data_IF_530642910786
#
_entry.id   IF_530642910786
#
_cell.length_a   1.000
_cell.length_b   1.000
_cell.length_c   1.000
_cell.angle_alpha   90.00
_cell.angle_beta   90.00
_cell.angle_gamma   90.00
#
_symmetry.space_group_name_H-M   'P 1'
#
loop_
_entity.id
_entity.type
_entity.pdbx_description
1 polymer ?
#
# COMPACT_ATOMS: atom_id res chain seq x y z
N UNK A 1 11.38 -7.05 -22.21
CA UNK A 1 11.48 -7.20 -20.95
C UNK A 1 11.84 -5.43 -20.58
N UNK A 2 12.62 -4.65 -21.58
CA UNK A 2 13.41 -3.55 -21.77
C UNK A 2 12.47 -2.35 -22.05
N UNK A 3 11.34 -2.80 -22.94
CA UNK A 3 10.04 -2.13 -23.04
C UNK A 3 9.25 -1.61 -21.58
N UNK A 4 10.15 -2.04 -20.47
CA UNK A 4 9.10 -1.61 -19.23
C UNK A 4 10.15 -0.16 -18.89
N UNK A 5 11.08 -0.13 -18.95
CA UNK A 5 12.27 0.86 -18.44
C UNK A 5 12.08 2.32 -18.93
N UNK A 6 12.13 3.02 -18.17
CA UNK A 6 11.89 4.41 -18.53
C UNK A 6 12.80 5.28 -17.82
N UNK A 7 13.78 6.22 -18.84
CA UNK A 7 14.25 7.26 -18.08
C UNK A 7 13.54 8.23 -17.18
N UNK A 8 13.87 9.00 -16.50
CA UNK A 8 13.29 10.60 -15.82
C UNK A 8 12.86 11.10 -16.77
N UNK A 9 11.84 11.75 -16.58
CA UNK A 9 10.89 12.76 -17.49
C UNK A 9 9.97 13.41 -16.62
N UNK A 10 9.81 14.61 -17.20
CA UNK A 10 9.07 15.69 -15.80
C UNK A 10 9.17 15.54 -14.77
N UNK A 11 7.51 15.05 -13.37
CA UNK A 11 8.02 14.58 -12.52
C UNK A 11 8.41 13.80 -11.79
N UNK A 12 8.87 12.57 -13.09
CA UNK A 12 9.69 11.45 -12.61
C UNK A 12 11.36 11.51 -12.56
N UNK A 13 11.94 11.57 -11.00
CA UNK A 13 12.77 12.04 -11.18
C UNK A 13 13.94 11.09 -11.40
N UNK A 14 13.25 9.70 -11.17
CA UNK A 14 14.73 8.40 -11.42
C UNK A 14 14.00 7.83 -12.08
N UNK A 15 15.05 6.87 -12.69
CA UNK A 15 14.57 5.52 -13.81
C UNK A 15 13.13 5.50 -13.09
N UNK A 16 12.61 4.34 -13.88
CA UNK A 16 11.51 3.59 -13.02
C UNK A 16 10.59 2.16 -14.21
N UNK A 17 10.01 1.79 -13.87
CA UNK A 17 9.24 0.77 -14.69
C UNK A 17 7.82 0.80 -14.45
N UNK A 18 7.24 0.59 -15.43
CA UNK A 18 6.06 0.98 -16.15
C UNK A 18 5.02 -0.54 -16.67
N UNK A 19 4.17 -0.30 -16.53
CA UNK A 19 3.45 -1.49 -16.07
C UNK A 19 3.10 -2.25 -17.83
N UNK A 20 4.27 -2.22 -18.72
CA UNK A 20 4.21 -2.69 -20.29
C UNK A 20 3.18 -2.45 -21.42
N UNK A 21 2.08 -1.39 -21.30
CA UNK A 21 1.21 -1.01 -22.43
C UNK A 21 1.78 0.48 -22.58
N UNK A 22 1.68 0.41 -23.70
CA UNK A 22 1.52 1.86 -24.34
C UNK A 22 0.69 3.10 -24.15
N UNK A 23 -0.57 2.78 -23.31
CA UNK A 23 -1.24 3.76 -23.05
C UNK A 23 -0.37 4.31 -21.45
N UNK A 24 0.56 3.30 -20.94
CA UNK A 24 0.72 4.05 -19.35
C UNK A 24 2.34 4.08 -19.52
N UNK A 25 2.56 4.68 -20.44
CA UNK A 25 4.45 4.88 -21.29
C UNK A 25 5.05 5.66 -20.17
N UNK A 26 4.32 7.07 -19.34
CA UNK A 26 5.16 7.61 -18.50
C UNK A 26 4.13 7.86 -17.41
N UNK A 27 3.93 7.29 -17.03
CA UNK A 27 2.93 6.56 -15.63
C UNK A 27 3.46 5.74 -14.82
N UNK A 28 4.28 6.36 -13.41
CA UNK A 28 4.28 5.13 -12.19
C UNK A 28 3.43 5.08 -11.41
N UNK A 29 2.61 3.79 -11.69
CA UNK A 29 1.67 3.47 -10.80
C UNK A 29 2.40 2.60 -9.59
N UNK A 30 1.36 2.71 -8.64
CA UNK A 30 1.87 2.40 -6.83
C UNK A 30 2.08 0.75 -6.89
N UNK A 31 1.11 0.12 -7.00
CA UNK A 31 1.11 -1.91 -6.83
C UNK A 31 1.60 -2.43 -8.41
N UNK A 32 1.50 -1.43 -9.59
CA UNK A 32 1.54 -2.07 -10.21
C UNK A 32 2.96 -2.03 -10.60
N UNK A 33 3.91 -1.10 -10.46
CA UNK A 33 5.80 -1.20 -10.98
C UNK A 33 5.81 -2.04 -9.17
N UNK A 34 5.64 -2.31 -8.22
CA UNK A 34 5.88 -3.34 -7.69
C UNK A 34 5.40 -4.93 -8.54
N UNK A 35 4.49 -4.97 -8.85
CA UNK A 35 3.94 -6.64 -8.87
C UNK A 35 4.81 -6.71 -10.18
N UNK A 36 4.99 -5.72 -10.71
CA UNK A 36 5.64 -6.00 -12.49
C UNK A 36 6.89 -5.77 -11.86
N UNK A 37 7.57 -5.13 -11.05
CA UNK A 37 9.48 -5.43 -10.46
C UNK A 37 9.47 -7.04 -9.96
N UNK A 38 8.29 -7.60 -9.08
CA UNK A 38 8.98 -9.11 -8.75
C UNK A 38 8.76 -10.08 -10.11
N UNK A 39 7.78 -9.71 -10.99
CA UNK A 39 8.02 -10.49 -11.75
C UNK A 39 8.98 -10.73 -12.74
N UNK A 40 9.57 -9.39 -13.04
CA UNK A 40 10.88 -8.87 -13.88
C UNK A 40 11.85 -9.18 -13.14
N UNK A 41 11.86 -9.27 -12.18
CA UNK A 41 13.15 -9.75 -11.12
C UNK A 41 13.47 -11.46 -11.58
N UNK A 42 11.81 -11.62 -11.28
CA UNK A 42 12.01 -13.50 -11.55
C UNK A 42 12.89 -13.87 -13.00
N UNK A 43 11.77 -13.56 -13.64
CA UNK A 43 12.85 -13.32 -15.79
C UNK A 43 14.08 -13.23 -15.57
N UNK A 44 14.84 -12.37 -14.56
CA UNK A 44 16.38 -11.41 -14.89
C UNK A 44 17.04 -12.33 -14.07
N UNK A 45 16.42 -13.10 -13.22
CA UNK A 45 17.49 -13.96 -11.98
C UNK A 45 17.47 -15.25 -12.81
N UNK A 46 16.49 -15.67 -13.40
CA UNK A 46 16.84 -17.38 -14.27
C UNK A 46 16.88 -17.13 -15.77
N UNK A 47 17.28 -16.08 -16.58
CA UNK A 47 17.45 -16.00 -17.84
C UNK A 47 18.53 -14.25 -17.85
N UNK A 48 18.86 -13.66 -17.03
CA UNK A 48 19.19 -12.66 -17.57
C UNK A 48 20.93 -12.48 -17.47
N UNK A 49 21.95 -11.22 -17.60
CA UNK A 49 22.87 -11.75 -17.01
C UNK A 49 23.16 -10.72 -15.84
N UNK A 50 24.84 -10.92 -15.07
CA UNK A 50 24.75 -9.72 -14.47
C UNK A 50 24.57 -8.39 -14.66
N UNK A 51 24.94 -8.48 -15.76
CA UNK A 51 24.81 -6.54 -15.77
C UNK A 51 22.88 -6.29 -16.02
N UNK A 52 22.46 -7.22 -16.48
CA UNK A 52 20.47 -6.99 -16.41
C UNK A 52 20.36 -6.61 -15.33
N UNK A 53 20.87 -7.76 -14.33
CA UNK A 53 20.46 -7.47 -12.42
C UNK A 53 20.52 -6.41 -12.14
N UNK A 54 21.92 -5.80 -12.19
CA UNK A 54 22.54 -4.74 -11.86
C UNK A 54 21.77 -3.48 -12.67
N UNK A 55 21.66 -3.34 -13.48
CA UNK A 55 20.36 -2.29 -14.71
C UNK A 55 19.17 -2.20 -13.82
N UNK A 56 18.80 -3.64 -13.50
CA UNK A 56 17.49 -3.31 -12.86
C UNK A 56 17.48 -2.93 -11.53
N UNK A 57 18.28 -2.85 -10.75
CA UNK A 57 18.40 -2.52 -9.42
C UNK A 57 18.16 -0.97 -9.44
N UNK A 58 18.39 0.07 -10.48
CA UNK A 58 18.58 1.39 -10.67
C UNK A 58 16.80 2.07 -10.63
N UNK A 59 16.06 0.94 -11.79
CA UNK A 59 14.92 1.06 -12.21
C UNK A 59 13.70 0.74 -10.51
N UNK A 60 14.08 -0.19 -9.74
CA UNK A 60 13.91 -0.36 -8.88
C UNK A 60 13.32 0.21 -7.86
N UNK A 61 14.84 0.94 -7.35
CA UNK A 61 15.11 1.74 -6.34
C UNK A 61 14.62 3.40 -6.98
N UNK A 62 14.16 3.01 -8.24
CA UNK A 62 13.77 4.61 -8.64
C UNK A 62 12.42 4.72 -8.33
N UNK A 63 11.67 3.92 -9.00
CA UNK A 63 10.39 3.32 -8.49
C UNK A 63 10.14 4.10 -7.44
N UNK A 64 10.53 3.47 -6.13
CA UNK A 64 10.57 3.71 -4.93
C UNK A 64 10.74 5.30 -4.75
N UNK A 65 11.90 5.78 -5.12
CA UNK A 65 12.32 6.81 -4.78
C UNK A 65 11.17 8.37 -5.11
N UNK A 66 10.46 8.05 -5.99
CA UNK A 66 10.17 8.79 -6.96
C UNK A 66 8.56 9.19 -6.22
N UNK A 67 8.05 7.77 -5.45
CA UNK A 67 7.07 7.90 -4.79
C UNK A 67 7.31 8.76 -3.46
N UNK A 68 8.63 8.56 -2.61
CA UNK A 68 9.02 9.03 -1.57
C UNK A 68 9.59 10.53 -1.91
N UNK A 69 9.68 10.95 -2.88
CA UNK A 69 9.88 12.58 -3.62
C UNK A 69 8.89 12.96 -3.34
N UNK A 70 7.64 12.56 -2.91
CA UNK A 70 6.33 13.49 -2.62
C UNK A 70 5.79 13.32 -1.26
N UNK A 71 6.57 12.15 -0.67
CA UNK A 71 6.49 12.19 0.71
C UNK A 71 6.76 13.48 1.32
N UNK A 72 5.55 14.54 2.07
CA UNK A 72 5.53 15.59 2.92
C UNK A 72 5.12 14.98 3.87
N UNK A 73 4.71 16.50 5.34
CA UNK A 73 4.83 16.42 6.48
C UNK A 73 3.40 15.85 6.89
N UNK A 74 2.53 15.58 5.60
CA UNK A 74 1.34 14.98 5.73
C UNK A 74 0.89 13.63 5.69
N UNK A 75 1.88 12.71 4.91
CA UNK A 75 2.36 11.44 4.62
C UNK A 75 1.58 10.90 3.64
N UNK A 76 0.66 12.16 2.45
CA UNK A 76 0.33 11.80 1.33
C UNK A 76 1.32 11.36 0.47
N UNK A 77 0.96 10.41 -0.23
CA UNK A 77 1.77 9.63 -1.41
C UNK A 77 0.99 9.61 -2.29
N UNK A 78 0.72 9.92 -4.01
CA UNK A 78 -0.15 9.88 -4.67
C UNK A 78 -0.14 8.22 -4.91
N UNK A 79 -1.03 7.97 -5.39
CA UNK A 79 -1.29 6.26 -6.12
C UNK A 79 -0.35 6.52 -7.18
N UNK A 80 -0.45 7.46 -8.59
CA UNK A 80 0.09 7.40 -9.96
C UNK A 80 0.62 8.71 -9.77
N UNK A 81 2.08 8.47 -10.39
CA UNK A 81 2.88 10.04 -10.91
C UNK A 81 3.05 9.95 -12.23
N UNK A 82 3.09 11.27 -13.28
CA UNK A 82 2.52 11.29 -14.09
C UNK A 82 3.92 12.47 -14.54
N UNK A 83 4.42 12.39 -15.90
CA UNK A 83 5.69 13.22 -16.45
C UNK A 83 5.22 14.57 -16.18
N UNK A 84 3.58 15.49 -15.99
CA UNK A 84 3.06 16.38 -15.88
C UNK A 84 1.93 16.04 -14.47
N UNK A 85 2.67 15.88 -13.54
CA UNK A 85 1.93 15.41 -12.35
C UNK A 85 1.34 16.65 -11.27
N UNK A 86 2.15 17.95 -12.05
CA UNK A 86 1.45 18.90 -10.62
C UNK A 86 0.31 19.47 -11.04
N UNK A 87 0.04 19.44 -12.57
CA UNK A 87 -0.69 20.42 -13.15
C UNK A 87 -2.36 19.50 -12.44
N UNK A 88 -2.16 17.72 -12.43
CA UNK A 88 -3.40 16.83 -12.69
C UNK A 88 -3.53 17.06 -11.27
N UNK A 89 -2.68 16.80 -10.12
CA UNK A 89 -2.81 16.58 -9.15
C UNK A 89 -3.79 18.12 -8.65
N UNK A 90 -3.50 19.31 -8.59
CA UNK A 90 -3.85 20.92 -8.92
C UNK A 90 -5.34 20.39 -8.76
N UNK A 91 -5.62 19.71 -9.82
CA UNK A 91 -6.61 19.57 -10.31
C UNK A 91 -7.77 18.77 -9.65
N UNK A 92 -7.35 17.57 -9.59
CA UNK A 92 -7.85 15.97 -8.44
C UNK A 92 -7.92 16.62 -7.24
N UNK A 93 -7.22 17.44 -6.52
CA UNK A 93 -7.35 17.65 -5.16
C UNK A 93 -8.61 19.00 -4.91
N UNK A 94 -8.95 19.19 -6.26
CA UNK A 94 -10.37 20.26 -5.98
C UNK A 94 -11.28 19.72 -6.41
N UNK A 95 -11.74 18.30 -6.90
CA UNK A 95 -12.29 17.22 -7.03
C UNK A 95 -11.99 16.71 -5.88
N UNK A 96 -11.64 15.88 -5.26
CA UNK A 96 -11.24 15.27 -4.16
C UNK A 96 -10.43 15.85 -2.94
N UNK A 97 -11.47 16.70 -2.13
CA UNK A 97 -10.59 17.52 -0.94
C UNK A 97 -10.28 16.19 0.30
N UNK A 98 -10.93 15.15 -0.08
CA UNK A 98 -10.01 14.20 0.69
C UNK A 98 -8.19 13.34 0.30
N UNK A 99 -8.11 13.99 -0.79
CA UNK A 99 -7.20 13.01 -0.99
C UNK A 99 -7.08 11.93 -1.25
N UNK A 100 -8.27 11.27 -1.40
CA UNK A 100 -8.37 9.48 -1.19
C UNK A 100 -7.29 8.92 -2.67
N UNK A 101 -6.66 9.69 -3.20
CA UNK A 101 -6.51 8.77 -4.63
C UNK A 101 -4.83 9.09 -3.62
N UNK A 102 -4.67 8.09 -2.61
CA UNK A 102 -3.34 8.05 -2.58
C UNK A 102 -2.71 6.31 -2.36
N UNK A 103 -1.36 6.54 -2.70
CA UNK A 103 -0.63 5.38 -2.24
C UNK A 103 -1.07 3.69 -1.47
N UNK A 104 -1.43 2.94 -2.24
CA UNK A 104 -1.58 2.01 -1.27
C UNK A 104 -0.38 1.20 -0.14
N UNK A 105 -0.77 0.63 1.05
CA UNK A 105 0.29 0.61 1.93
C UNK A 105 0.98 -0.71 1.61
N UNK A 106 1.50 -0.30 0.22
CA UNK A 106 2.80 -1.61 -0.44
C UNK A 106 3.89 -0.99 -0.91
N UNK A 107 4.48 0.18 -0.32
CA UNK A 107 5.77 0.95 -0.65
C UNK A 107 6.54 0.74 -0.03
N UNK A 108 6.32 0.43 1.55
CA UNK A 108 7.83 -0.11 2.27
C UNK A 108 7.69 -2.21 2.30
N UNK A 109 6.76 -2.56 1.52
CA UNK A 109 6.85 -4.00 1.19
C UNK A 109 7.52 -4.10 -0.04
N UNK A 110 7.60 -3.02 -1.04
CA UNK A 110 8.08 -2.58 -2.52
C UNK A 110 9.73 -2.43 -1.77
N UNK A 111 9.94 -1.43 -1.26
CA UNK A 111 11.47 -1.04 -0.72
C UNK A 111 11.73 -2.34 0.27
N UNK A 112 11.56 -3.19 0.64
CA UNK A 112 11.61 -4.07 1.40
C UNK A 112 12.38 -5.46 0.94
N UNK A 113 11.17 -5.80 -0.70
CA UNK A 113 11.81 -6.60 -1.95
C UNK A 113 12.92 -6.08 -2.26
N UNK A 114 13.25 -4.92 -2.72
CA UNK A 114 14.66 -4.47 -3.25
C UNK A 114 15.53 -4.70 -2.16
N UNK A 115 15.26 -4.44 -0.84
CA UNK A 115 16.47 -4.31 0.25
C UNK A 115 17.08 -5.80 0.37
N UNK A 116 15.79 -6.90 0.36
CA UNK A 116 16.43 -8.18 0.02
C UNK A 116 16.97 -8.64 -0.86
N UNK A 117 16.80 -8.10 -1.88
CA UNK A 117 17.14 -8.53 -3.30
C UNK A 117 18.84 -8.52 -3.62
N UNK A 118 19.35 -7.05 -2.79
CA UNK A 118 19.88 -6.29 -2.57
C UNK A 118 21.38 -6.85 -1.67
N UNK A 119 20.73 -8.11 -1.41
CA UNK A 119 21.89 -7.91 0.32
C UNK A 119 21.40 -7.16 1.26
N UNK A 120 20.67 -6.80 1.64
CA UNK A 120 20.52 -6.31 2.82
C UNK A 120 20.71 -4.86 2.82
N UNK A 121 21.27 -3.91 1.55
CA UNK A 121 21.73 -3.01 1.35
C UNK A 121 20.10 -1.42 1.76
N UNK A 122 20.11 -1.36 2.71
CA UNK A 122 19.08 -0.56 2.71
C UNK A 122 19.67 1.23 2.89
N UNK A 123 20.94 1.26 3.17
CA UNK A 123 21.15 2.89 2.82
C UNK A 123 20.86 3.51 2.11
N UNK A 124 20.58 3.44 0.97
CA UNK A 124 19.88 4.34 -0.06
C UNK A 124 18.94 4.98 0.18
N UNK A 125 17.93 4.30 0.86
CA UNK A 125 16.29 4.32 1.43
C UNK A 125 16.58 5.83 2.83
N UNK A 126 17.54 5.84 3.36
CA UNK A 126 17.52 6.72 4.64
C UNK A 126 16.92 8.19 4.74
N UNK A 127 17.47 8.79 4.04
CA UNK A 127 16.95 9.95 3.72
C UNK A 127 15.81 9.73 3.37
N UNK A 128 14.79 8.93 2.29
CA UNK A 128 13.75 8.79 1.99
C UNK A 128 12.70 7.89 3.61
N UNK A 129 13.14 7.34 4.39
CA UNK A 129 12.56 6.41 5.27
C UNK A 129 11.78 8.18 6.71
N UNK A 130 12.03 8.96 6.46
CA UNK A 130 10.95 9.61 6.94
C UNK A 130 9.91 9.56 6.39
N UNK A 131 9.77 10.16 5.34
CA UNK A 131 8.59 10.19 4.44
C UNK A 131 7.98 8.82 4.24
N UNK A 132 8.08 7.74 4.12
CA UNK A 132 7.89 6.52 4.16
C UNK A 132 6.94 6.23 6.08
N UNK A 133 8.05 6.93 6.71
CA UNK A 133 7.66 6.55 8.16
C UNK A 133 6.37 7.33 7.96
N UNK A 134 6.12 8.99 7.50
CA UNK A 134 4.44 9.79 7.78
C UNK A 134 3.63 9.23 6.84
N UNK A 135 4.20 8.56 6.10
CA UNK A 135 3.32 7.84 4.65
C UNK A 135 2.18 6.72 5.41
N UNK A 136 3.12 5.59 6.89
CA UNK A 136 2.65 4.94 6.95
C UNK A 136 1.45 5.45 8.13
N UNK A 137 2.12 6.16 8.96
CA UNK A 137 1.21 6.88 9.59
C UNK A 137 0.42 7.45 9.61
N UNK A 138 0.19 8.33 8.52
CA UNK A 138 -1.29 8.74 7.60
C UNK A 138 -2.40 7.54 7.78
N UNK A 139 -1.79 6.46 7.21
CA UNK A 139 -3.04 5.54 7.05
C UNK A 139 -3.17 4.83 9.01
N UNK A 140 -2.37 5.05 10.17
CA UNK A 140 -2.30 4.57 11.47
C UNK A 140 -3.01 5.67 11.92
N UNK A 141 -3.05 7.13 11.45
CA UNK A 141 -3.48 8.14 12.42
C UNK A 141 -4.80 8.60 12.01
N UNK A 142 -5.55 8.90 10.78
CA UNK A 142 -6.66 8.86 10.04
C UNK A 142 -7.66 7.80 9.56
N UNK A 143 -6.96 6.48 8.80
CA UNK A 143 -8.02 5.55 8.77
C UNK A 143 -8.06 4.31 9.53
N UNK A 144 -7.73 4.76 10.64
CA UNK A 144 -7.95 3.03 11.64
C UNK A 144 -9.46 4.40 12.71
N UNK A 145 -10.28 3.09 12.40
CA UNK A 145 -11.31 3.02 13.44
C UNK A 145 -11.30 3.00 14.52
N UNK A 146 -11.11 3.97 15.74
CA UNK A 146 -10.99 3.49 17.35
C UNK A 146 -11.95 2.22 18.11
N UNK A 147 -13.07 2.55 17.33
CA UNK A 147 -13.71 0.90 18.10
C UNK A 147 -13.09 -0.50 18.01
N UNK A 148 -12.70 -0.82 16.59
CA UNK A 148 -12.01 -2.18 16.02
C UNK A 148 -10.59 -2.01 15.86
N UNK A 149 -9.67 -1.06 15.75
CA UNK A 149 -8.49 -1.04 15.46
C UNK A 149 -8.00 -0.99 14.26
N UNK A 150 -8.95 -1.49 13.45
CA UNK A 150 -8.80 -1.84 11.72
C UNK A 150 -8.97 -0.67 11.29
N UNK A 151 -8.22 -0.96 10.24
CA UNK A 151 -7.91 0.71 8.77
C UNK A 151 -9.18 0.20 8.10
N UNK A 152 -9.73 1.20 7.52
CA UNK A 152 -11.06 1.08 6.37
C UNK A 152 -10.66 2.39 5.28
N UNK A 153 -11.08 1.68 4.18
CA UNK A 153 -10.85 3.27 2.67
C UNK A 153 -12.03 3.95 3.14
N UNK A 154 -11.25 5.23 2.87
CA UNK A 154 -12.28 6.05 2.88
C UNK A 154 -13.40 6.05 1.93
N UNK A 155 -13.33 5.16 0.92
CA UNK A 155 -13.72 5.53 -0.41
C UNK A 155 -13.52 4.81 -1.55
N UNK A 156 -14.26 4.18 -2.63
CA UNK A 156 -13.75 3.17 -3.82
C UNK A 156 -12.38 4.00 -4.20
N UNK A 157 -12.69 5.14 -4.33
CA UNK A 157 -11.43 5.50 -5.26
C UNK A 157 -9.66 5.37 -4.07
N UNK A 158 -10.13 5.32 -3.02
CA UNK A 158 -9.10 4.86 -2.26
C UNK A 158 -8.26 3.42 -2.23
N UNK A 159 -9.71 2.47 -2.47
CA UNK A 159 -9.32 1.33 -2.54
C UNK A 159 -8.25 0.98 -4.03
N UNK A 160 -8.86 2.01 -5.21
CA UNK A 160 -8.03 1.32 -6.23
C UNK A 160 -8.12 0.22 -7.16
N UNK A 161 -9.34 -0.75 -6.38
CA UNK A 161 -9.89 -1.82 -7.07
C UNK A 161 -11.23 -1.72 -7.30
N UNK A 162 -11.44 -1.04 -8.66
CA UNK A 162 -12.88 -0.18 -9.27
C UNK A 162 -14.19 -1.25 -8.94
N UNK A 163 -15.15 -0.60 -8.16
CA UNK A 163 -16.57 -0.96 -8.43
C UNK A 163 -16.43 -2.30 -6.77
N UNK A 164 -15.33 -2.01 -6.09
CA UNK A 164 -15.33 -3.28 -4.94
C UNK A 164 -16.48 -3.05 -4.20
N UNK A 165 -17.53 -4.49 -3.99
CA UNK A 165 -18.68 -4.06 -2.75
C UNK A 165 -18.35 -3.79 -1.85
N UNK A 166 -16.81 -3.91 -1.00
CA UNK A 166 -17.12 -3.25 0.17
C UNK A 166 -16.89 -2.02 0.71
N UNK A 167 -16.64 -1.47 -0.75
CA UNK A 167 -16.59 0.30 -0.97
C UNK A 167 -17.70 0.93 -1.93
N UNK A 168 -17.67 0.31 -2.65
CA UNK A 168 -18.50 1.33 -3.64
C UNK A 168 -19.81 0.72 -3.52
N UNK A 169 -20.73 2.19 -3.43
CA UNK A 169 -22.01 2.67 -3.34
C UNK A 169 -21.85 2.50 -1.78
N UNK A 170 -20.60 2.94 -0.46
CA UNK A 170 -21.44 2.63 0.93
C UNK A 170 -20.76 4.12 1.60
N UNK A 171 -20.94 4.22 2.51
CA UNK A 171 -20.70 5.13 2.85
C UNK A 171 -19.47 5.68 3.39
N UNK A 172 -18.66 6.59 3.18
CA UNK A 172 -17.62 6.89 3.53
C UNK A 172 -16.94 6.15 4.94
N UNK A 173 -15.73 5.94 4.79
CA UNK A 173 -15.13 5.41 5.98
C UNK A 173 -15.98 3.98 6.86
N UNK A 174 -16.69 3.38 6.30
CA UNK A 174 -17.62 2.50 6.44
C UNK A 174 -16.80 0.91 6.54
N UNK A 175 -15.96 0.98 5.46
CA UNK A 175 -15.08 -0.50 5.43
C UNK A 175 -14.09 -0.66 5.81
N UNK A 176 -14.26 -1.46 7.02
CA UNK A 176 -12.99 -2.24 7.70
C UNK A 176 -12.74 -3.25 6.43
N UNK A 177 -11.95 -2.92 4.74
CA UNK A 177 -11.61 -3.99 4.56
C UNK A 177 -10.70 -5.26 5.15
N UNK A 178 -10.92 -6.74 4.93
CA UNK A 178 -9.72 -7.14 5.00
C UNK A 178 -8.29 -7.35 4.22
N UNK A 179 -8.91 -6.70 2.96
CA UNK A 179 -7.49 -6.52 1.73
C UNK A 179 -7.13 -5.10 2.48
N UNK A 180 -7.46 -4.38 3.28
CA UNK A 180 -6.31 -3.11 3.51
C UNK A 180 -5.79 -3.31 4.86
N UNK A 181 -6.29 -4.23 5.55
CA UNK A 181 -5.67 -4.65 6.79
C UNK A 181 -4.88 -5.59 6.32
N UNK A 182 -5.20 -6.97 5.90
CA UNK A 182 -3.68 -7.08 4.94
C UNK A 182 -2.61 -6.99 4.62
N UNK A 183 -2.70 -5.92 3.84
CA UNK A 183 -1.83 -5.39 3.04
C UNK A 183 -0.94 -4.30 4.55
N UNK A 184 -1.42 -3.93 4.96
CA UNK A 184 -0.98 -2.82 6.08
C UNK A 184 0.18 -3.92 6.73
N UNK A 185 -1.08 -5.02 7.30
CA UNK A 185 0.13 -5.51 8.66
C UNK A 185 1.59 -6.33 7.75
N UNK A 186 1.38 -6.37 6.46
CA UNK A 186 2.80 -6.48 5.97
C UNK A 186 3.82 -5.48 5.45
N UNK A 187 2.74 -4.40 5.63
CA UNK A 187 3.69 -2.81 5.58
C UNK A 187 4.40 -2.96 6.81
N UNK A 188 3.45 -3.10 7.61
CA UNK A 188 3.69 -2.56 8.83
C UNK A 188 5.57 -3.58 9.22
N UNK A 189 4.97 -4.68 8.97
CA UNK A 189 6.59 -5.84 8.98
C UNK A 189 7.78 -5.51 8.11
N UNK A 190 7.68 -4.93 7.26
CA UNK A 190 8.22 -4.58 5.76
C UNK A 190 8.68 -3.20 6.67
N UNK A 191 8.31 -2.50 6.75
CA UNK A 191 8.84 -1.15 8.12
C UNK A 191 9.92 -1.53 9.10
N UNK A 192 9.54 -2.96 9.91
CA UNK A 192 10.01 -3.33 10.98
C UNK A 192 11.28 -3.54 10.41
N UNK A 193 11.56 -4.58 8.99
CA UNK A 193 12.73 -5.14 8.88
C UNK A 193 13.46 -3.71 8.01
N UNK A 194 12.56 -2.66 7.46
CA UNK A 194 13.62 -1.78 6.86
C UNK A 194 14.21 -0.75 8.17
N UNK A 195 13.49 -0.49 8.89
CA UNK A 195 14.17 0.06 10.59
C UNK A 195 15.18 -0.75 11.03
N UNK A 196 15.15 -2.49 10.68
CA UNK A 196 16.12 -2.64 11.74
C UNK A 196 17.70 -2.96 10.13
N UNK A 197 17.21 -3.11 9.05
CA UNK A 197 18.31 -2.96 7.83
C UNK A 197 19.49 -1.37 8.31
N UNK A 198 18.26 -0.22 8.68
CA UNK A 198 18.82 0.90 8.65
C UNK A 198 19.45 1.28 10.38
N UNK A 199 19.46 0.35 11.07
CA UNK A 199 20.24 0.20 12.52
C UNK A 199 19.27 1.38 13.34
N UNK A 200 17.71 1.23 12.90
CA UNK A 200 16.77 2.47 14.01
C UNK A 200 15.77 1.14 15.26
N UNK A 201 16.40 0.72 16.21
CA UNK A 201 15.80 -0.11 16.76
C UNK A 201 14.45 0.37 17.77
N UNK A 202 14.53 1.44 17.75
CA UNK A 202 13.17 1.94 18.49
C UNK A 202 12.06 2.16 17.17
N UNK A 203 12.34 2.25 16.01
CA UNK A 203 11.51 2.49 15.17
C UNK A 203 10.61 0.99 14.63
N UNK A 204 12.24 0.05 14.68
CA UNK A 204 11.88 -1.53 14.37
C UNK A 204 10.67 -1.99 15.66
N UNK A 205 10.84 -1.78 17.36
CA UNK A 205 10.06 -2.16 17.73
C UNK A 205 8.56 -1.40 17.73
N UNK A 206 8.74 -0.49 17.39
CA UNK A 206 7.38 0.54 16.93
C UNK A 206 6.64 -0.21 16.00
N UNK A 207 7.08 -0.30 14.65
CA UNK A 207 6.67 -0.93 13.67
C UNK A 207 5.83 -3.05 14.16
N UNK A 208 6.96 -3.45 15.14
CA UNK A 208 6.72 -4.80 15.01
C UNK A 208 5.55 -4.65 16.18
N UNK A 209 5.20 -3.81 16.94
CA UNK A 209 3.72 -3.97 17.88
C UNK A 209 2.55 -3.35 17.19
N UNK A 210 2.79 -2.41 16.32
CA UNK A 210 1.63 -2.28 15.34
C UNK A 210 1.32 -3.17 14.85
N UNK A 211 1.96 -3.77 13.83
CA UNK A 211 1.57 -5.42 13.33
C UNK A 211 1.22 -6.10 14.28
N UNK A 212 1.40 -6.55 15.55
CA UNK A 212 1.11 -7.64 16.34
C UNK A 212 -0.35 -7.29 16.60
N UNK A 213 -0.42 -5.64 17.04
CA UNK A 213 -1.92 -5.34 17.20
C UNK A 213 -2.18 -5.31 16.29
N UNK A 214 -2.20 -5.21 15.24
CA UNK A 214 -3.24 -4.97 14.04
C UNK A 214 -3.69 -6.17 13.96
N UNK A 215 -2.85 -7.36 13.54
CA UNK A 215 -3.14 -8.97 13.79
C UNK A 215 -4.21 -9.32 14.48
N UNK A 216 -4.02 -9.46 15.54
CA UNK A 216 -4.86 -9.69 16.82
C UNK A 216 -6.27 -8.79 16.55
N UNK A 217 -6.34 -7.34 15.74
CA UNK A 217 -7.77 -7.02 15.59
C UNK A 217 -8.39 -7.78 14.10
N UNK A 218 -7.64 -7.92 13.61
CA UNK A 218 -7.52 -8.87 11.95
C UNK A 218 -8.58 -10.12 12.95
N UNK A 219 -8.00 -10.93 13.55
CA UNK A 219 -8.51 -12.16 13.97
C UNK A 219 -9.88 -12.17 14.73
N UNK A 220 -9.79 -11.24 15.33
CA UNK A 220 -11.05 -10.95 16.24
C UNK A 220 -12.08 -10.35 15.39
N UNK A 221 -11.78 -9.43 14.19
CA UNK A 221 -13.41 -8.70 13.71
C UNK A 221 -13.42 -9.29 12.58
N UNK A 222 -12.26 -9.34 11.91
CA UNK A 222 -12.62 -10.29 10.40
C UNK A 222 -13.08 -11.48 10.43
N UNK A 223 -12.21 -12.42 11.29
CA UNK A 223 -12.17 -14.11 11.24
C UNK A 223 -13.82 -14.56 11.32
N UNK A 224 -14.01 -15.13 10.95
CA UNK A 224 -14.96 -16.52 11.00
C UNK A 224 -14.71 -17.41 11.34
N UNK A 225 -15.69 -17.96 12.35
CA UNK A 225 -14.94 -19.44 12.65
C UNK A 225 -16.11 -20.71 11.92
N UNK A 226 -16.79 -20.09 11.68
CA UNK A 226 -18.08 -20.82 11.43
C UNK A 226 -17.64 -21.18 9.88
N UNK A 227 -17.22 -20.24 9.09
CA UNK A 227 -16.77 -20.48 7.70
C UNK A 227 -15.39 -20.85 7.38
N UNK A 228 -14.62 -20.54 8.29
CA UNK A 228 -13.09 -20.46 8.41
C UNK A 228 -12.05 -19.89 7.74
N UNK A 229 -13.34 -18.46 7.16
CA UNK A 229 -12.39 -17.44 6.11
C UNK A 229 -12.69 -16.02 7.24
N UNK A 230 -11.72 -15.04 6.46
CA UNK A 230 -11.51 -13.73 6.99
C UNK A 230 -12.39 -13.03 6.13
N UNK A 231 -13.65 -11.99 6.44
CA UNK A 231 -14.35 -10.99 6.06
C UNK A 231 -14.22 -9.73 5.72
N UNK A 232 -14.23 -8.84 4.99
CA UNK A 232 -14.38 -7.24 5.30
C UNK A 232 -15.56 -7.41 6.48
N UNK A 233 -15.59 -6.07 7.22
CA UNK A 233 -16.49 -5.96 7.91
C UNK A 233 -17.09 -4.20 8.02
N UNK A 234 -18.61 -4.31 7.98
CA UNK A 234 -19.03 -2.93 8.19
C UNK A 234 -18.78 -2.37 9.43
N UNK A 235 -18.16 -0.85 9.59
CA UNK A 235 -17.72 -0.44 10.46
C UNK A 235 -18.50 0.24 10.98
N UNK A 236 -19.97 1.02 10.22
CA UNK A 236 -20.95 1.69 10.96
C UNK A 236 -21.83 0.58 11.45
N UNK A 237 -21.86 -0.60 11.40
CA UNK A 237 -23.18 -1.28 12.30
C UNK A 237 -22.56 -1.65 13.64
N UNK A 238 -23.07 -0.77 14.62
CA UNK A 238 -22.41 -1.25 15.81
C UNK A 238 -22.44 -3.21 16.54
N UNK A 239 -21.80 -3.16 17.09
CA UNK A 239 -21.80 -4.54 17.89
C UNK A 239 -23.49 -4.41 18.43
N UNK A 240 -23.84 -5.83 18.09
CA UNK A 240 -25.27 -5.83 18.39
C UNK A 240 -24.54 -6.98 20.18
N UNK A 241 -25.71 -6.89 21.20
CA UNK A 241 -25.67 -7.56 21.98
C UNK A 241 -26.20 -9.21 22.08
N UNK A 242 -26.97 -8.95 20.90
CA UNK A 242 -27.59 -10.69 20.68
C UNK A 242 -27.28 -10.80 19.19
N UNK A 243 -26.85 -12.40 19.05
CA UNK A 243 -26.76 -12.64 17.73
C UNK A 243 -27.08 -12.42 16.49
N UNK A 244 -26.72 -11.73 15.59
CA UNK A 244 -27.31 -11.45 14.28
C UNK A 244 -27.70 -12.31 13.61
N UNK A 245 -28.98 -12.47 12.76
CA UNK A 245 -28.99 -13.36 11.72
C UNK A 245 -28.12 -13.95 11.29
N UNK A 246 -27.65 -15.56 10.84
CA UNK A 246 -26.72 -16.20 10.54
C UNK A 246 -26.83 -15.50 9.35
N UNK A 247 -25.74 -15.53 8.22
CA UNK A 247 -25.37 -15.49 6.91
C UNK A 247 -24.81 -14.36 5.74
N UNK A 248 -24.85 -13.36 6.60
CA UNK A 248 -24.53 -11.74 6.36
C UNK A 248 -23.06 -11.31 6.75
N UNK A 249 -22.46 -11.55 5.47
CA UNK A 249 -21.18 -11.61 5.52
C UNK A 249 -20.82 -10.11 4.09
N UNK A 250 -19.55 -9.78 4.55
CA UNK A 250 -19.58 -8.28 3.40
C UNK A 250 -18.62 -8.58 2.35
N UNK A 251 -17.92 -10.12 1.98
CA UNK A 251 -17.15 -10.12 0.63
C UNK A 251 -18.47 -10.58 -0.36
N UNK A 252 -19.85 -10.86 -0.16
CA UNK A 252 -20.92 -10.43 -1.21
C UNK A 252 -21.09 -9.48 -1.58
N UNK A 253 -20.64 -8.33 -1.02
CA UNK A 253 -21.45 -7.40 -1.16
C UNK A 253 -22.85 -6.89 0.12
N UNK A 254 -22.88 -7.96 0.74
CA UNK A 254 -23.73 -7.89 2.22
C UNK A 254 -22.96 -7.75 3.74
N UNK A 255 -23.20 -6.97 4.43
CA UNK A 255 -22.05 -6.75 5.53
C UNK A 255 -22.28 -7.97 6.45
N UNK A 256 -21.33 -8.17 6.98
CA UNK A 256 -21.24 -8.72 8.57
C UNK A 256 -21.66 -8.06 9.24
N UNK A 257 -22.71 -8.75 10.16
CA UNK A 257 -22.99 -8.14 11.43
C UNK A 257 -22.34 -8.76 12.55
N UNK A 258 -21.42 -8.09 13.08
CA UNK A 258 -21.31 -8.64 14.49
C UNK A 258 -21.83 -9.45 15.41
N UNK A 259 -21.34 -10.49 15.97
CA UNK A 259 -22.03 -11.09 17.34
C UNK A 259 -21.06 -11.15 18.15
#
# INVERSE_FOLDING_TARGET
>A
MKGMYRQPVGALKYPFLVPGSGQYANQLWDWDSWLSDIALRQIIVENGTRDDREELIAYEKGCILNFLSYGGGDGWIPICIFDNTEERWQLLQKINPWKTNMHKPVLAQHAAFVVEQTGGDAEWLREGFYNLQTFVGKYLNYHRHKATGLLYWENDEMIGVDNDPSTFYRPHGSSGSIFLNALMYRELLAMAYLARQLRMPDLENRFTREAEELKENIRKHCWDPRDGFYYSVDLNLLPVEKPAAPGFHYHTGQPRTYD
#
